data_IF_454695988038
#
_entry.id   IF_454695988038
#
_cell.length_a   1.000
_cell.length_b   1.000
_cell.length_c   1.000
_cell.angle_alpha   90.00
_cell.angle_beta   90.00
_cell.angle_gamma   90.00
#
_symmetry.space_group_name_H-M   'P 1'
#
loop_
_entity.id
_entity.type
_entity.pdbx_description
1 polymer ?
#
# COMPACT_ATOMS: atom_id res chain seq x y z
N UNK A 1 -10.99 -5.01 -11.13
CA UNK A 1 -10.20 -5.18 -10.51
C UNK A 1 -10.59 -7.37 -10.13
N UNK A 2 -11.91 -7.07 -10.38
CA UNK A 2 -12.49 -8.89 -10.02
C UNK A 2 -11.21 -9.74 -11.45
N UNK A 3 -11.28 -9.23 -12.21
CA UNK A 3 -10.40 -10.06 -12.95
C UNK A 3 -8.55 -10.40 -13.09
N UNK A 4 -8.21 -9.15 -12.25
CA UNK A 4 -6.88 -9.45 -11.43
C UNK A 4 -6.87 -10.57 -10.50
N UNK A 5 -8.03 -10.54 -9.79
CA UNK A 5 -8.36 -11.74 -8.51
C UNK A 5 -9.17 -13.11 -9.04
N UNK A 6 -9.24 -13.41 -10.29
CA UNK A 6 -9.70 -14.41 -11.04
C UNK A 6 -8.92 -15.54 -10.61
N UNK A 7 -9.27 -16.69 -10.03
CA UNK A 7 -8.90 -17.37 -9.98
C UNK A 7 -7.96 -17.86 -8.49
N UNK A 8 -8.09 -16.53 -7.69
CA UNK A 8 -7.47 -16.41 -6.02
C UNK A 8 -8.83 -17.02 -4.93
N UNK A 9 -7.51 -17.66 -4.62
CA UNK A 9 -8.94 -18.21 -3.10
C UNK A 9 -8.84 -17.52 -1.76
N UNK A 10 -8.37 -16.90 -1.97
CA UNK A 10 -7.99 -15.72 -0.90
C UNK A 10 -7.50 -14.57 -1.46
N UNK A 11 -7.80 -13.34 -0.26
CA UNK A 11 -6.92 -12.16 -0.52
C UNK A 11 -6.84 -11.76 0.87
N UNK A 12 -4.88 -10.97 0.66
CA UNK A 12 -4.31 -10.66 1.84
C UNK A 12 -4.10 -9.48 1.83
N UNK A 13 -5.21 -8.77 2.63
CA UNK A 13 -5.06 -7.22 2.82
C UNK A 13 -3.68 -6.59 4.07
N UNK A 14 -3.21 -5.18 3.55
CA UNK A 14 -2.42 -4.84 4.41
C UNK A 14 -2.31 -3.57 4.31
N UNK A 15 -2.10 -3.04 5.86
CA UNK A 15 -1.44 -1.67 5.75
C UNK A 15 -0.39 -1.75 6.43
N UNK A 16 0.57 -0.69 6.21
CA UNK A 16 1.71 -0.38 6.55
C UNK A 16 2.05 1.29 6.80
N UNK A 17 3.00 1.75 7.49
CA UNK A 17 3.93 2.84 7.87
C UNK A 17 4.62 2.96 8.16
N UNK A 18 5.40 4.36 7.91
CA UNK A 18 6.99 4.07 8.88
C UNK A 18 6.62 5.14 10.00
N UNK A 19 5.37 5.36 10.64
CA UNK A 19 4.83 5.88 11.71
C UNK A 19 4.54 7.83 11.20
N UNK A 20 4.35 8.49 12.04
CA UNK A 20 4.10 10.17 12.26
C UNK A 20 5.11 10.25 12.55
N UNK A 21 6.50 10.45 12.85
CA UNK A 21 7.67 11.23 13.06
C UNK A 21 8.18 11.80 12.28
N UNK A 22 8.09 11.60 10.85
CA UNK A 22 8.65 12.28 9.98
C UNK A 22 7.81 13.32 9.54
N UNK A 23 5.97 13.36 9.30
CA UNK A 23 5.49 13.82 9.26
C UNK A 23 5.44 14.89 10.19
N UNK A 24 5.95 14.59 11.54
CA UNK A 24 5.84 15.83 12.01
C UNK A 24 6.89 16.77 12.52
N UNK A 25 8.22 16.04 12.02
CA UNK A 25 9.89 16.55 11.60
C UNK A 25 9.60 17.43 10.53
N UNK A 26 9.37 17.17 9.08
CA UNK A 26 8.40 18.00 7.90
C UNK A 26 7.95 19.19 8.22
N UNK A 27 6.92 19.23 8.77
CA UNK A 27 5.89 20.02 9.66
C UNK A 27 6.34 20.78 10.43
N UNK A 28 7.62 20.97 11.35
CA UNK A 28 8.51 21.43 12.45
C UNK A 28 9.07 22.58 11.63
N UNK A 29 10.12 21.77 10.08
CA UNK A 29 10.71 22.34 9.23
C UNK A 29 10.41 23.15 8.74
N UNK A 30 8.90 23.37 8.63
CA UNK A 30 8.43 24.30 7.55
C UNK A 30 8.01 25.80 8.58
N UNK A 31 7.14 24.94 9.40
CA UNK A 31 6.46 26.04 10.28
C UNK A 31 7.36 26.90 11.20
N UNK A 32 8.44 26.42 11.72
CA UNK A 32 8.87 26.70 13.15
C UNK A 32 10.78 27.19 12.62
N UNK A 33 10.68 26.60 11.62
CA UNK A 33 12.74 26.57 11.68
C UNK A 33 12.48 27.37 9.98
N UNK A 34 11.74 27.50 9.28
CA UNK A 34 11.63 28.36 8.08
C UNK A 34 12.56 27.54 7.27
N UNK A 35 12.87 25.97 7.19
CA UNK A 35 13.41 25.54 6.51
C UNK A 35 12.75 24.85 4.85
N UNK A 36 12.47 25.16 4.18
CA UNK A 36 11.45 24.05 3.25
C UNK A 36 12.27 23.44 2.30
N UNK A 37 13.75 23.73 2.04
CA UNK A 37 13.96 22.48 1.24
C UNK A 37 14.99 21.77 2.24
N UNK A 38 14.77 21.29 3.62
CA UNK A 38 15.36 20.54 4.24
C UNK A 38 13.85 19.76 4.43
N UNK A 39 12.94 20.17 5.02
CA UNK A 39 11.44 19.69 4.33
C UNK A 39 11.16 18.70 3.52
N UNK A 40 11.67 19.00 2.35
CA UNK A 40 11.19 18.56 0.89
C UNK A 40 12.23 17.42 0.93
N UNK A 41 13.58 17.00 1.26
CA UNK A 41 14.43 16.26 1.47
C UNK A 41 13.78 15.34 2.33
N UNK A 42 13.83 15.57 3.18
CA UNK A 42 13.00 14.33 4.53
C UNK A 42 11.64 14.01 3.48
N UNK A 43 10.98 14.29 3.12
CA UNK A 43 9.63 14.19 2.65
C UNK A 43 10.11 13.40 1.31
N UNK A 44 10.87 13.61 0.41
CA UNK A 44 11.49 12.77 -0.35
C UNK A 44 11.84 11.22 0.05
N UNK A 45 12.54 11.20 1.21
CA UNK A 45 13.61 10.01 1.74
C UNK A 45 12.60 9.51 1.97
N UNK A 46 11.30 9.77 2.79
CA UNK A 46 10.29 9.04 3.38
C UNK A 46 9.30 8.19 2.23
N UNK A 47 9.24 8.99 1.07
CA UNK A 47 8.51 8.63 0.17
C UNK A 47 9.44 7.52 -0.33
N UNK A 48 10.79 7.40 -0.70
CA UNK A 48 11.83 6.08 -1.09
C UNK A 48 11.76 5.21 0.25
N UNK A 49 11.91 5.80 1.23
CA UNK A 49 11.59 4.63 2.44
C UNK A 49 10.22 3.65 2.20
N UNK A 50 9.07 4.42 2.27
CA UNK A 50 7.92 3.37 2.24
C UNK A 50 8.03 2.99 1.18
N UNK A 51 8.43 2.99 0.32
CA UNK A 51 8.28 2.37 -1.23
C UNK A 51 9.45 1.10 -1.17
N UNK A 52 10.65 1.38 -0.59
CA UNK A 52 11.15 0.59 -0.55
C UNK A 52 10.79 -0.90 0.29
N UNK A 53 10.36 -0.32 1.86
CA UNK A 53 9.61 -1.13 3.02
C UNK A 53 8.62 -1.88 2.17
N UNK A 54 8.07 -1.08 1.26
CA UNK A 54 6.74 -2.15 0.73
C UNK A 54 7.50 -2.74 -0.19
N UNK A 55 8.67 -2.73 -1.40
CA UNK A 55 8.85 -3.88 -1.86
C UNK A 55 9.68 -4.69 -1.23
N UNK A 56 10.21 -4.57 0.21
CA UNK A 56 10.72 -6.01 1.01
C UNK A 56 9.65 -7.06 1.82
N UNK A 57 8.73 -6.02 2.15
CA UNK A 57 7.70 -6.65 2.62
C UNK A 57 6.87 -7.77 1.52
N UNK A 58 6.52 -7.24 0.47
CA UNK A 58 6.13 -8.03 -0.87
C UNK A 58 7.02 -9.32 -1.28
N UNK A 59 8.36 -8.89 -1.27
CA UNK A 59 9.52 -10.43 -1.76
C UNK A 59 9.11 -11.33 -0.22
N UNK A 60 9.61 -10.61 0.97
CA UNK A 60 8.88 -11.84 2.05
C UNK A 60 7.84 -12.34 1.99
N UNK A 61 6.97 -12.02 1.94
CA UNK A 61 5.76 -12.63 1.42
C UNK A 61 5.40 -13.98 0.51
N UNK A 62 6.07 -13.22 -0.30
CA UNK A 62 5.78 -14.29 -1.87
C UNK A 62 7.00 -15.73 -1.47
N UNK A 63 7.82 -15.03 -0.94
CA UNK A 63 8.91 -16.33 -0.62
C UNK A 63 8.53 -16.92 0.86
N UNK A 64 7.79 -16.62 1.66
CA UNK A 64 6.86 -17.14 2.74
C UNK A 64 5.95 -18.00 2.02
N UNK A 65 5.05 -17.63 1.17
CA UNK A 65 3.85 -18.53 0.85
C UNK A 65 4.13 -19.71 0.06
N UNK A 66 5.24 -19.40 -1.12
CA UNK A 66 5.57 -20.28 -1.78
C UNK A 66 6.19 -20.92 -1.21
N UNK A 67 7.03 -20.97 0.40
CA UNK A 67 7.51 -22.28 1.30
C UNK A 67 6.35 -23.19 1.64
N UNK A 68 5.23 -22.63 1.20
CA UNK A 68 3.85 -22.96 1.60
C UNK A 68 3.51 -23.70 0.38
N UNK A 69 3.22 -23.60 -0.43
CA UNK A 69 3.05 -24.06 -1.70
C UNK A 69 2.19 -23.01 -2.37
N UNK A 70 1.86 -21.99 -2.09
CA UNK A 70 1.43 -20.63 -2.12
C UNK A 70 2.04 -20.42 -3.61
N UNK A 71 1.17 -18.88 -3.93
CA UNK A 71 1.55 -18.20 -5.14
C UNK A 71 0.71 -17.03 -4.49
N UNK A 72 1.49 -15.71 -4.70
CA UNK A 72 1.04 -14.24 -4.52
C UNK A 72 0.97 -13.74 -5.89
N UNK A 73 0.35 -12.79 -5.93
CA UNK A 73 -0.43 -12.39 -6.79
C UNK A 73 0.87 -10.89 -6.96
N UNK A 74 0.27 -10.06 -8.33
CA UNK A 74 1.20 -8.66 -7.95
C UNK A 74 -0.06 -8.02 -6.98
N UNK A 75 1.11 -7.27 -5.90
CA UNK A 75 0.65 -6.17 -5.10
C UNK A 75 -0.41 -4.98 -6.30
N UNK A 76 -1.58 -5.55 -5.41
CA UNK A 76 -2.17 -3.83 -5.56
C UNK A 76 -2.83 -3.15 -5.03
N UNK A 77 -3.51 -1.68 -5.32
CA UNK A 77 -4.07 -1.07 -4.28
C UNK A 77 -4.93 0.32 -5.03
N UNK A 78 -5.51 0.86 -4.25
CA UNK A 78 -6.27 2.14 -4.80
C UNK A 78 -5.15 2.89 -5.39
N UNK A 79 -5.83 3.97 -6.15
CA UNK A 79 -5.19 4.90 -6.53
C UNK A 79 -3.97 4.44 -7.79
N UNK A 80 -3.86 2.80 -7.91
CA UNK A 80 -2.57 2.61 -9.15
C UNK A 80 -3.71 2.04 -10.54
N UNK A 81 -2.34 1.87 -11.64
CA UNK A 81 -2.73 1.76 -12.56
C UNK A 81 -2.27 0.18 -13.07
N UNK A 82 -2.69 -0.74 -13.73
CA UNK A 82 -2.41 -1.96 -13.66
C UNK A 82 -2.59 -2.18 -15.23
N UNK A 83 -1.84 -3.52 -15.85
CA UNK A 83 -1.94 -4.26 -16.92
C UNK A 83 -2.97 -4.39 -17.14
N UNK A 84 -4.38 -4.08 -18.41
CA UNK A 84 -5.32 -4.85 -17.81
C UNK A 84 -5.21 -6.33 -18.13
N UNK A 85 -5.94 -7.24 -17.85
CA UNK A 85 -6.20 -8.70 -17.85
C UNK A 85 -6.08 -9.37 -19.04
N UNK A 86 -6.54 -8.65 -19.87
CA UNK A 86 -6.99 -9.01 -21.36
C UNK A 86 -6.67 -8.11 -22.67
N UNK A 87 -5.74 -7.89 -23.36
CA UNK A 87 -5.31 -7.10 -24.17
C UNK A 87 -4.29 -6.22 -23.56
N UNK A 88 -3.90 -4.98 -24.64
CA UNK A 88 -2.65 -3.89 -24.15
C UNK A 88 -3.12 -3.09 -23.77
N UNK A 89 -4.67 -2.71 -22.70
CA UNK A 89 -4.90 -1.36 -22.05
C UNK A 89 -4.32 -1.91 -20.52
N UNK A 90 -4.88 -0.65 -19.91
CA UNK A 90 -4.65 -0.51 -18.00
C UNK A 90 -6.17 -0.69 -17.79
N UNK A 91 -5.85 -0.93 -16.45
CA UNK A 91 -6.99 -0.42 -15.24
C UNK A 91 -6.66 0.55 -14.54
N UNK A 92 -7.31 1.32 -14.22
CA UNK A 92 -6.86 1.88 -12.68
C UNK A 92 -7.94 1.39 -11.73
N UNK A 93 -7.56 0.90 -10.79
CA UNK A 93 -7.99 0.85 -9.31
C UNK A 93 -8.44 2.31 -8.38
N UNK A 94 -9.91 2.51 -8.27
CA UNK A 94 -10.38 4.16 -7.84
C UNK A 94 -9.78 4.23 -6.29
N UNK A 95 -8.95 5.65 -6.19
CA UNK A 95 -8.26 5.79 -5.10
C UNK A 95 -9.78 5.37 -3.99
N UNK A 96 -10.81 6.08 -4.46
CA UNK A 96 -12.06 6.15 -3.28
C UNK A 96 -12.22 4.85 -2.74
N UNK A 97 -12.03 3.58 -3.73
CA UNK A 97 -12.26 2.19 -3.12
C UNK A 97 -11.15 2.20 -2.21
N UNK A 98 -10.39 2.92 -1.48
CA UNK A 98 -9.16 2.64 -0.38
C UNK A 98 -10.53 2.60 0.92
N UNK A 99 -11.68 3.37 1.08
CA UNK A 99 -12.70 3.16 1.96
C UNK A 99 -12.88 1.56 2.01
N UNK A 100 -13.37 1.13 0.85
CA UNK A 100 -13.84 -0.35 1.17
C UNK A 100 -12.80 -0.95 1.10
N UNK A 101 -11.47 -0.99 1.88
CA UNK A 101 -10.23 -1.69 1.66
C UNK A 101 -9.84 -1.74 3.23
N UNK A 102 -10.36 -0.39 3.55
CA UNK A 102 -10.06 -0.38 5.42
C UNK A 102 -11.43 -1.17 6.00
N UNK A 103 -12.42 -1.10 5.51
CA UNK A 103 -13.46 -1.54 6.13
C UNK A 103 -13.27 -2.77 6.58
N UNK A 104 -12.23 -3.76 5.43
CA UNK A 104 -12.08 -4.90 5.64
C UNK A 104 -11.12 -5.46 6.36
N UNK A 105 -10.91 -4.50 7.50
CA UNK A 105 -9.99 -4.78 8.34
C UNK A 105 -10.99 -5.12 9.87
N UNK A 106 -12.07 -4.51 9.55
CA UNK A 106 -13.26 -4.34 10.72
C UNK A 106 -12.97 -3.53 11.69
N UNK A 107 -12.83 -4.25 13.02
CA UNK A 107 -12.62 -3.27 14.11
C UNK A 107 -10.99 -3.11 14.54
N UNK A 108 -10.33 -3.90 13.83
CA UNK A 108 -9.18 -3.44 14.06
C UNK A 108 -8.69 -2.57 14.14
N UNK A 109 -7.82 -1.71 15.39
CA UNK A 109 -6.70 -0.40 15.54
C UNK A 109 -6.15 -0.78 14.18
N UNK A 110 -5.92 0.24 13.58
CA UNK A 110 -4.97 0.77 12.45
C UNK A 110 -3.79 1.09 12.88
N UNK A 111 -2.50 1.61 12.62
CA UNK A 111 -1.92 2.64 12.45
C UNK A 111 -1.80 3.49 11.72
N UNK A 112 -2.54 3.66 11.12
CA UNK A 112 -3.00 4.44 9.77
C UNK A 112 -4.26 4.90 9.64
N UNK A 113 -4.80 6.74 9.63
CA UNK A 113 -6.66 6.71 9.52
C UNK A 113 -6.64 6.55 8.24
N UNK A 114 -7.45 7.06 7.61
CA UNK A 114 -7.84 7.37 6.36
C UNK A 114 -8.71 8.91 6.48
N UNK A 115 -8.60 9.87 5.54
CA UNK A 115 -9.45 11.42 5.43
C UNK A 115 -10.13 10.56 4.51
N UNK A 116 -11.67 11.77 4.66
CA UNK A 116 -13.18 11.88 4.12
C UNK A 116 -12.27 11.98 2.03
N UNK A 117 -10.99 12.31 2.61
CA UNK A 117 -10.73 12.49 0.70
C UNK A 117 -9.71 11.31 0.73
N UNK A 118 -10.14 10.35 0.76
CA UNK A 118 -8.93 8.74 1.28
C UNK A 118 -7.27 9.21 1.59
N UNK A 119 -6.87 10.48 1.69
CA UNK A 119 -5.66 10.57 2.19
C UNK A 119 -5.09 9.77 3.54
N UNK A 120 -4.51 9.04 3.65
CA UNK A 120 -3.66 8.58 4.87
C UNK A 120 -3.08 9.27 5.48
N UNK A 121 -3.41 9.19 7.11
CA UNK A 121 -1.92 9.56 7.75
C UNK A 121 -1.96 8.40 9.00
N UNK A 122 -0.22 8.41 9.25
CA UNK A 122 0.79 9.26 8.87
C UNK A 122 0.89 9.42 6.84
N UNK A 123 1.13 10.40 7.11
CA UNK A 123 0.88 10.52 5.06
C UNK A 123 2.33 9.33 4.17
N UNK A 124 3.22 8.80 5.23
CA UNK A 124 4.37 7.88 4.42
C UNK A 124 3.53 6.51 4.91
N UNK A 125 2.52 6.29 4.51
CA UNK A 125 1.84 4.80 4.31
C UNK A 125 1.52 4.17 3.02
N UNK A 126 1.32 2.91 3.00
CA UNK A 126 0.41 2.29 1.93
C UNK A 126 -0.54 1.26 2.15
N UNK A 127 -1.20 0.87 1.54
CA UNK A 127 -2.04 -0.19 1.87
C UNK A 127 -2.44 -0.80 0.12
N UNK A 128 -3.01 -2.17 0.51
CA UNK A 128 -3.49 -3.01 -0.54
C UNK A 128 -3.42 -4.59 -0.50
N UNK A 129 -3.70 -5.09 -1.73
CA UNK A 129 -4.14 -6.50 -1.52
C UNK A 129 -3.01 -7.48 -2.56
N UNK A 130 -3.26 -8.53 -2.41
CA UNK A 130 -2.48 -10.05 -2.47
C UNK A 130 -3.73 -10.93 -2.99
N UNK A 131 -3.91 -11.43 -4.07
CA UNK A 131 -4.40 -12.53 -4.48
C UNK A 131 -3.32 -13.83 -4.12
N UNK A 132 -4.18 -14.42 -3.53
CA UNK A 132 -3.34 -16.00 -2.89
C UNK A 132 -4.15 -16.93 -3.97
N UNK A 133 -3.16 -17.48 -4.45
CA UNK A 133 -3.67 -18.64 -5.39
C UNK A 133 -3.16 -20.43 -4.83
N UNK A 134 -4.07 -21.08 -4.04
CA UNK A 134 -3.59 -22.48 -3.86
C UNK A 134 -2.84 -22.82 -4.57
N UNK A 135 -2.60 -24.48 -3.75
CA UNK A 135 -1.03 -25.28 -4.65
C UNK A 135 -1.55 -25.49 -5.75
N UNK A 136 -1.19 -25.27 -6.93
CA UNK A 136 -1.15 -26.24 -8.49
C UNK A 136 -0.31 -27.66 -7.50
N UNK A 137 -1.74 -28.69 -7.59
CA UNK A 137 -1.20 -29.92 -7.36
C UNK A 137 -0.41 -30.44 -8.56
#
# INVERSE_FOLDING_TARGET
FERHLTGCDHLLAFVMTIGPALDQTVISLIDDAFEPLEALFLETAGWLTIERATKLFATHLKAEYASLGYKLSLRMGPGYDYPAPIGDGRVTWDLWQQKELFEMFGEKALPVTLSEMCAMSPKMSRSGVFGITGKCN
#
